data_IF_810606964769
#
_entry.id   IF_810606964769
#
_cell.length_a   1.000
_cell.length_b   1.000
_cell.length_c   1.000
_cell.angle_alpha   90.00
_cell.angle_beta   90.00
_cell.angle_gamma   90.00
#
_symmetry.space_group_name_H-M   'P 1'
#
loop_
_entity.id
_entity.type
_entity.pdbx_description
1 polymer ?
#
# COMPACT_ATOMS: atom_id res chain seq x y z
N UNK A 1 23.90 -1.56 -1.60
CA UNK A 1 22.33 -1.47 -0.88
C UNK A 1 21.72 0.06 -0.92
N UNK A 2 20.70 0.26 -1.68
CA UNK A 2 20.08 1.63 -1.26
C UNK A 2 19.55 1.60 -0.08
N UNK A 3 20.62 2.02 1.41
CA UNK A 3 19.79 2.16 2.47
C UNK A 3 18.43 3.20 2.61
N UNK A 4 18.00 3.26 3.17
CA UNK A 4 16.93 4.25 3.67
C UNK A 4 17.51 5.55 4.11
N UNK A 5 16.62 6.49 4.25
CA UNK A 5 17.01 7.94 4.74
C UNK A 5 18.35 7.31 5.85
N UNK A 6 19.22 8.62 5.91
CA UNK A 6 20.21 8.74 7.16
C UNK A 6 19.28 9.38 8.23
N UNK A 7 19.37 8.66 9.71
CA UNK A 7 18.39 9.15 10.32
C UNK A 7 19.30 10.43 11.26
N UNK A 8 18.98 11.30 11.96
CA UNK A 8 19.82 12.03 12.62
C UNK A 8 19.76 11.11 14.02
N UNK A 9 21.12 11.21 14.98
CA UNK A 9 21.54 10.73 16.20
C UNK A 9 20.40 10.98 17.24
N UNK A 10 19.53 12.14 17.23
CA UNK A 10 18.14 12.00 18.02
C UNK A 10 17.01 11.13 17.79
N UNK A 11 16.65 11.03 16.32
CA UNK A 11 16.14 9.74 15.26
C UNK A 11 16.13 8.47 15.76
N UNK A 12 17.64 8.51 15.92
CA UNK A 12 18.29 6.89 15.87
C UNK A 12 18.24 6.02 17.18
N UNK A 13 18.83 7.27 18.07
CA UNK A 13 18.29 6.56 19.45
C UNK A 13 17.09 6.88 20.26
N UNK A 14 16.28 7.43 19.70
CA UNK A 14 14.36 6.93 19.76
C UNK A 14 13.83 5.79 19.15
N UNK A 15 14.17 5.75 18.21
CA UNK A 15 14.15 4.07 17.70
C UNK A 15 14.54 3.26 18.38
N UNK A 16 16.03 3.81 18.97
CA UNK A 16 16.61 2.41 19.36
C UNK A 16 16.22 1.98 20.84
N UNK A 17 15.73 2.95 21.75
CA UNK A 17 15.05 3.27 22.95
C UNK A 17 13.78 2.59 22.87
N UNK A 18 12.82 2.61 21.77
CA UNK A 18 11.77 2.78 21.80
C UNK A 18 10.97 1.21 21.22
N UNK A 19 11.30 0.34 22.79
CA UNK A 19 11.29 -1.33 22.34
C UNK A 19 9.96 -1.67 23.13
N UNK A 20 9.03 -0.54 23.94
CA UNK A 20 7.76 -1.18 24.33
C UNK A 20 6.66 -1.09 24.05
N UNK A 21 6.70 -2.98 23.40
CA UNK A 21 5.32 -3.43 22.80
C UNK A 21 3.86 -3.14 23.48
N UNK A 22 3.34 -3.49 22.52
CA UNK A 22 1.50 -3.55 23.21
C UNK A 22 1.54 -4.79 23.64
N UNK A 23 0.44 -4.75 25.22
CA UNK A 23 0.34 -6.06 25.42
C UNK A 23 -0.01 -6.89 24.61
N UNK A 24 0.14 -8.62 24.96
CA UNK A 24 -0.45 -9.25 23.61
C UNK A 24 -1.92 -9.60 24.09
N UNK A 25 -2.56 -9.26 24.72
CA UNK A 25 -3.89 -9.25 24.96
C UNK A 25 -4.38 -8.50 23.46
N UNK A 26 -3.55 -6.94 24.32
CA UNK A 26 -4.15 -6.00 22.72
C UNK A 26 -3.78 -6.18 21.42
N UNK A 27 -2.34 -6.72 21.25
CA UNK A 27 -2.51 -7.26 19.61
C UNK A 27 -3.54 -8.32 19.63
N UNK A 28 -3.67 -9.23 20.39
CA UNK A 28 -4.78 -10.00 19.79
C UNK A 28 -6.03 -9.64 19.85
N UNK A 29 -6.42 -8.74 20.26
CA UNK A 29 -7.72 -7.91 20.56
C UNK A 29 -7.65 -6.94 18.68
N UNK A 30 -6.36 -6.22 18.76
CA UNK A 30 -6.16 -5.70 16.97
C UNK A 30 -6.18 -6.47 16.20
N UNK A 31 -6.01 -7.66 16.32
CA UNK A 31 -6.00 -8.66 15.10
C UNK A 31 -7.37 -8.86 14.86
N UNK A 32 -7.92 -9.86 15.94
CA UNK A 32 -9.20 -9.81 15.65
C UNK A 32 -10.39 -8.47 14.87
N UNK A 33 -9.71 -7.23 15.55
CA UNK A 33 -10.93 -5.95 15.19
C UNK A 33 -10.00 -5.19 14.13
N UNK A 34 -9.25 -6.01 13.37
CA UNK A 34 -8.38 -5.40 12.22
C UNK A 34 -9.66 -4.68 10.89
N UNK A 35 -10.53 -5.41 10.68
CA UNK A 35 -11.33 -5.19 9.64
C UNK A 35 -12.15 -4.03 10.28
N UNK A 36 -13.04 -3.81 11.91
CA UNK A 36 -13.44 -3.07 12.21
C UNK A 36 -13.04 -1.42 12.19
N UNK A 37 -11.86 -1.79 13.01
CA UNK A 37 -10.95 -0.58 12.64
C UNK A 37 -10.60 0.16 11.66
N UNK A 38 -10.58 -0.85 10.25
CA UNK A 38 -10.41 0.27 8.92
C UNK A 38 -11.95 0.55 8.27
N UNK A 39 -13.23 -0.37 8.87
CA UNK A 39 -14.48 0.32 8.52
C UNK A 39 -14.62 1.79 9.50
N UNK A 40 -14.42 1.04 10.28
CA UNK A 40 -14.32 2.55 11.33
C UNK A 40 -13.90 4.30 11.00
N UNK A 41 -12.41 4.19 10.30
CA UNK A 41 -11.78 4.81 9.87
C UNK A 41 -12.20 5.61 8.82
N UNK A 42 -12.56 4.32 7.71
CA UNK A 42 -13.52 4.78 6.53
C UNK A 42 -14.95 5.57 7.00
N UNK A 43 -15.51 5.38 8.10
CA UNK A 43 -16.70 6.17 8.48
C UNK A 43 -16.51 7.26 8.97
N UNK A 44 -15.25 7.69 9.84
CA UNK A 44 -15.15 8.92 10.06
C UNK A 44 -15.00 9.69 8.90
N UNK A 45 -13.58 9.67 8.59
CA UNK A 45 -12.85 9.97 7.32
C UNK A 45 -13.71 10.94 5.78
N UNK A 46 -14.38 9.44 5.26
CA UNK A 46 -15.09 9.04 4.58
C UNK A 46 -13.99 9.06 3.37
N UNK A 47 -14.15 9.83 2.09
CA UNK A 47 -13.69 9.91 0.49
C UNK A 47 -12.44 10.86 0.87
N UNK A 48 -12.06 11.72 1.95
CA UNK A 48 -10.72 13.24 1.50
C UNK A 48 -9.79 12.92 2.71
N UNK A 49 -9.89 11.68 3.20
CA UNK A 49 -8.62 11.54 3.91
C UNK A 49 -7.55 11.17 3.01
N UNK A 50 -6.86 10.18 2.08
CA UNK A 50 -5.99 10.33 0.97
C UNK A 50 -6.57 11.67 -0.28
N UNK A 51 -5.16 11.78 -0.90
CA UNK A 51 -5.77 11.80 -2.18
C UNK A 51 -5.08 11.40 -3.16
N UNK A 52 -5.78 12.09 -4.71
CA UNK A 52 -6.01 10.96 -5.60
C UNK A 52 -4.70 10.86 -6.16
N UNK A 53 -3.95 9.81 -6.41
CA UNK A 53 -2.89 9.53 -6.76
C UNK A 53 -2.20 10.24 -9.03
N UNK A 54 -2.36 11.15 -8.91
CA UNK A 54 -2.52 11.88 -10.49
C UNK A 54 -1.13 11.56 -10.41
N UNK A 55 0.02 10.80 -9.80
CA UNK A 55 1.54 10.45 -10.46
C UNK A 55 1.88 9.20 -10.21
N UNK A 56 0.77 7.80 -10.66
CA UNK A 56 1.08 6.52 -10.64
C UNK A 56 1.23 6.19 -12.08
N UNK A 57 0.79 6.54 -12.60
CA UNK A 57 1.22 6.33 -14.79
C UNK A 57 2.86 7.26 -14.77
N UNK A 58 3.17 8.00 -13.91
CA UNK A 58 4.38 8.62 -14.32
C UNK A 58 5.38 7.85 -13.53
N UNK A 59 4.67 7.43 -12.38
CA UNK A 59 6.20 6.29 -11.15
C UNK A 59 6.10 4.72 -11.62
N UNK A 60 4.89 4.37 -12.58
CA UNK A 60 5.08 3.25 -13.03
C UNK A 60 4.59 3.28 -14.42
N UNK A 61 5.76 3.07 -15.12
CA UNK A 61 5.45 3.09 -16.88
C UNK A 61 4.95 1.91 -17.07
N UNK A 62 4.93 0.64 -16.75
CA UNK A 62 4.28 -0.63 -17.09
C UNK A 62 2.68 -0.42 -17.24
N UNK A 63 2.08 0.28 -16.32
CA UNK A 63 0.56 1.00 -16.49
C UNK A 63 0.36 1.38 -18.05
N UNK A 64 1.75 1.87 -18.91
CA UNK A 64 1.56 2.64 -20.20
C UNK A 64 1.75 1.39 -20.93
N UNK A 65 2.98 1.10 -20.81
CA UNK A 65 4.11 0.05 -21.93
C UNK A 65 3.65 -1.45 -21.69
N UNK A 66 3.05 -2.17 -20.85
CA UNK A 66 2.43 -3.57 -21.05
C UNK A 66 1.40 -3.59 -21.70
N UNK A 67 1.01 -3.00 -22.68
CA UNK A 67 -0.03 -3.55 -24.10
C UNK A 67 0.98 -3.71 -25.44
N UNK A 68 0.85 -4.95 -25.59
CA UNK A 68 1.21 -5.19 -27.09
C UNK A 68 0.55 -4.56 -28.02
N UNK A 69 -0.37 -4.36 -28.13
CA UNK A 69 -1.24 -3.60 -28.80
C UNK A 69 -2.27 -2.43 -28.18
N UNK A 70 -2.33 -1.18 -28.99
CA UNK A 70 -2.81 -0.13 -29.13
C UNK A 70 -4.73 -0.14 -28.11
N UNK A 71 -5.29 -1.05 -28.48
CA UNK A 71 -6.37 -1.76 -28.72
C UNK A 71 -6.33 -2.74 -27.33
N UNK A 72 -5.25 -3.18 -26.88
CA UNK A 72 -5.35 -4.39 -25.59
C UNK A 72 -5.87 -4.04 -24.31
N UNK A 73 -7.05 -4.15 -24.36
CA UNK A 73 -7.55 -4.13 -22.62
C UNK A 73 -6.45 -4.36 -21.15
N UNK A 74 -6.33 -3.73 -20.96
CA UNK A 74 -5.10 -3.88 -19.41
C UNK A 74 -6.32 -4.02 -18.45
N UNK A 75 -5.89 -5.59 -17.73
CA UNK A 75 -6.48 -5.87 -16.68
C UNK A 75 -5.41 -5.87 -15.04
N UNK A 76 -6.18 -4.97 -14.48
CA UNK A 76 -4.99 -4.71 -13.29
C UNK A 76 -6.23 -5.46 -11.44
N UNK A 77 -5.56 -6.21 -10.51
CA UNK A 77 -6.01 -5.84 -9.19
C UNK A 77 -5.33 -4.96 -8.73
N UNK A 78 -6.18 -4.01 -7.77
CA UNK A 78 -5.55 -3.42 -6.53
C UNK A 78 -6.17 -3.90 -5.44
N UNK A 79 -5.21 -4.13 -4.63
CA UNK A 79 -5.47 -4.80 -3.08
C UNK A 79 -5.10 -3.77 -2.67
N UNK A 80 -6.43 -3.52 -1.33
CA UNK A 80 -6.35 -2.49 -0.44
C UNK A 80 -6.56 -0.82 -1.38
N UNK A 81 -7.67 -0.86 -2.03
CA UNK A 81 -8.15 0.24 -2.90
C UNK A 81 -8.62 1.03 -2.15
N UNK A 82 -8.93 0.80 -0.97
CA UNK A 82 -9.42 2.16 0.02
C UNK A 82 -11.06 2.65 -0.81
N UNK A 83 -10.77 3.88 -0.89
CA UNK A 83 -12.13 4.67 -1.86
C UNK A 83 -11.70 5.04 -3.07
N UNK A 84 -10.46 4.38 -3.38
CA UNK A 84 -10.63 4.76 -4.95
C UNK A 84 -9.23 5.25 -5.24
N UNK A 85 -8.22 6.12 -4.35
CA UNK A 85 -7.81 7.40 -4.89
C UNK A 85 -7.00 6.91 -5.84
N UNK A 86 -6.20 5.89 -5.93
CA UNK A 86 -5.67 5.09 -7.11
C UNK A 86 -6.31 5.14 -7.89
N UNK A 87 -7.61 4.16 -7.96
CA UNK A 87 -8.15 3.63 -9.46
C UNK A 87 -8.94 4.97 -10.03
N UNK A 88 -9.38 5.47 -9.57
CA UNK A 88 -10.32 6.79 -10.20
C UNK A 88 -9.27 7.35 -11.21
N UNK A 89 -8.38 7.80 -10.68
CA UNK A 89 -7.29 8.51 -11.26
C UNK A 89 -6.83 7.96 -13.08
N UNK A 90 -6.79 6.22 -12.47
CA UNK A 90 -6.46 6.04 -13.53
C UNK A 90 -7.30 5.37 -14.84
N UNK A 91 -8.71 5.63 -14.44
CA UNK A 91 -9.79 4.79 -15.17
C UNK A 91 -10.19 6.00 -16.00
N UNK A 92 -9.78 7.75 -15.34
CA UNK A 92 -10.04 8.82 -15.86
C UNK A 92 -8.58 9.17 -16.87
N UNK A 93 -7.61 8.87 -17.24
CA UNK A 93 -6.61 8.95 -17.67
C UNK A 93 -6.85 8.15 -18.91
N UNK A 94 -6.83 6.49 -19.04
CA UNK A 94 -7.59 5.49 -19.50
C UNK A 94 -8.14 4.77 -19.82
N UNK A 95 -9.34 4.66 -20.66
CA UNK A 95 -10.56 3.80 -20.75
C UNK A 95 -10.57 2.19 -20.99
N UNK A 96 -9.15 2.07 -21.44
CA UNK A 96 -8.92 0.97 -21.90
C UNK A 96 -8.20 -0.14 -20.79
N UNK A 97 -8.54 0.47 -19.28
CA UNK A 97 -8.55 -0.44 -18.39
C UNK A 97 -9.63 -1.15 -17.80
N UNK A 98 -9.31 -2.68 -17.05
CA UNK A 98 -10.63 -3.39 -16.41
C UNK A 98 -9.61 -3.38 -15.01
N UNK A 99 -10.64 -3.14 -13.86
CA UNK A 99 -9.76 -3.39 -12.45
C UNK A 99 -10.61 -4.35 -11.91
N UNK A 100 -10.22 -5.24 -11.29
CA UNK A 100 -10.53 -5.43 -9.80
C UNK A 100 -10.14 -5.03 -8.59
N UNK A 101 -10.74 -4.80 -7.86
CA UNK A 101 -10.32 -3.59 -7.07
C UNK A 101 -10.66 -4.13 -5.57
N UNK A 102 -9.96 -4.44 -3.99
CA UNK A 102 -10.38 -5.07 -3.11
C UNK A 102 -10.20 -3.90 -1.94
N UNK A 103 -11.38 -4.38 -0.92
CA UNK A 103 -10.66 -3.48 -0.16
C UNK A 103 -11.09 -4.46 1.23
N UNK A 104 -10.72 -4.43 2.74
CA UNK A 104 -11.13 -4.96 3.63
C UNK A 104 -12.54 -4.28 4.60
N UNK A 105 -12.08 -3.12 4.45
CA UNK A 105 -13.98 -2.51 4.85
C UNK A 105 -14.75 -2.44 3.68
N UNK A 106 -16.07 -3.02 4.30
CA UNK A 106 -17.32 -3.21 3.74
C UNK A 106 -17.58 -1.40 2.87
N UNK A 107 -17.32 -1.06 3.83
CA UNK A 107 -17.60 0.79 3.65
C UNK A 107 -16.81 1.48 2.72
N UNK A 108 -15.38 0.92 2.66
CA UNK A 108 -14.73 1.32 1.60
C UNK A 108 -15.21 0.89 0.20
N UNK A 109 -15.17 0.17 -0.21
CA UNK A 109 -15.73 -0.94 -1.12
C UNK A 109 -17.08 -0.25 -1.56
N UNK A 110 -17.82 0.36 -0.69
CA UNK A 110 -19.14 0.80 -0.69
C UNK A 110 -19.05 2.13 -1.45
N UNK A 111 -18.06 3.07 -0.46
CA UNK A 111 -17.76 4.71 -0.94
C UNK A 111 -16.95 4.54 -2.78
N UNK A 112 -16.43 3.35 -3.28
CA UNK A 112 -16.29 2.87 -4.63
C UNK A 112 -17.21 2.49 -5.70
N UNK A 113 -18.21 1.76 -4.96
CA UNK A 113 -19.32 1.86 -5.57
C UNK A 113 -20.16 2.72 -6.18
N UNK A 114 -20.42 3.49 -4.72
CA UNK A 114 -21.40 4.73 -5.11
C UNK A 114 -20.41 6.46 -5.86
N UNK A 115 -19.37 6.16 -5.75
CA UNK A 115 -18.60 7.06 -6.93
C UNK A 115 -18.65 6.52 -8.15
N UNK A 116 -18.83 4.99 -8.59
CA UNK A 116 -18.56 4.81 -9.62
C UNK A 116 -20.19 4.48 -10.43
N UNK A 117 -20.10 5.59 -10.43
CA UNK A 117 -22.17 5.09 -11.21
C UNK A 117 -21.84 5.32 -12.63
N UNK A 118 -20.57 5.99 -13.17
CA UNK A 118 -20.84 6.27 -14.32
C UNK A 118 -19.79 4.84 -15.51
N UNK A 119 -19.36 4.13 -14.47
CA UNK A 119 -17.96 3.48 -14.86
C UNK A 119 -18.22 1.66 -15.05
N UNK A 120 -19.54 1.67 -13.89
CA UNK A 120 -19.67 0.32 -13.71
C UNK A 120 -18.93 -1.25 -14.41
N UNK A 121 -18.75 -0.83 -15.85
CA UNK A 121 -18.31 -1.91 -16.83
C UNK A 121 -17.23 -1.92 -16.65
N UNK A 122 -15.93 -1.75 -15.98
CA UNK A 122 -14.73 -1.41 -16.08
C UNK A 122 -14.52 -2.02 -14.67
N UNK A 123 -15.15 -2.36 -13.45
CA UNK A 123 -14.55 -2.46 -12.03
C UNK A 123 -15.30 -3.51 -11.50
N UNK A 124 -14.38 -4.44 -11.59
CA UNK A 124 -15.26 -5.85 -10.49
C UNK A 124 -14.83 -5.52 -8.62
N UNK A 125 -15.24 -5.32 -7.49
CA UNK A 125 -15.30 -5.30 -6.36
C UNK A 125 -15.43 -6.57 -5.19
N UNK A 126 -14.13 -6.87 -4.98
CA UNK A 126 -14.16 -8.05 -3.61
C UNK A 126 -13.84 -7.39 -2.64
N UNK A 127 -14.66 -7.71 -1.19
CA UNK A 127 -14.43 -7.50 -0.03
C UNK A 127 -13.27 -8.52 0.29
N UNK A 128 -12.13 -8.54 1.12
CA UNK A 128 -10.77 -9.39 1.47
C UNK A 128 -11.63 -9.15 3.19
N UNK A 129 -11.62 -10.90 3.70
CA UNK A 129 -11.84 -11.50 4.45
C UNK A 129 -10.92 -11.62 5.95
N UNK A 130 -9.10 -11.29 5.49
CA UNK A 130 -8.45 -11.23 5.93
C UNK A 130 -7.35 -10.12 5.42
N UNK A 131 -6.44 -9.14 6.16
CA UNK A 131 -5.16 -8.21 5.53
C UNK A 131 -4.21 -8.69 6.83
N UNK A 132 -3.80 -9.72 6.52
CA UNK A 132 -2.17 -10.21 7.24
C UNK A 132 -1.26 -10.30 5.59
N UNK A 133 0.12 -11.10 5.69
CA UNK A 133 0.60 -11.28 4.46
C UNK A 133 -0.46 -12.30 3.58
N UNK A 134 -1.79 -12.70 3.81
CA UNK A 134 -2.54 -13.58 3.06
C UNK A 134 -2.76 -12.48 1.59
N UNK A 135 -2.79 -11.13 1.89
CA UNK A 135 -3.18 -10.18 0.65
C UNK A 135 -1.30 -10.44 -0.38
N UNK A 136 -0.56 -10.07 -0.08
CA UNK A 136 0.53 -10.78 -0.84
C UNK A 136 0.76 -11.87 -1.56
N UNK A 137 0.06 -12.61 -0.48
CA UNK A 137 0.13 -14.43 -1.22
C UNK A 137 -0.92 -14.18 -2.05
N UNK A 138 -1.92 -13.85 -1.82
CA UNK A 138 -2.97 -13.81 -2.68
C UNK A 138 -2.59 -13.41 -3.84
N UNK A 139 -2.10 -12.10 -4.19
CA UNK A 139 -1.96 -11.24 -5.57
C UNK A 139 -0.45 -11.99 -6.50
N UNK A 140 0.55 -12.58 -5.55
CA UNK A 140 1.63 -13.94 -6.11
C UNK A 140 0.92 -15.09 -6.51
N UNK A 141 -0.24 -15.57 -6.02
CA UNK A 141 -1.33 -16.94 -6.76
C UNK A 141 -1.71 -16.29 -8.36
N UNK A 142 -2.24 -15.36 -7.95
CA UNK A 142 -3.45 -15.30 -9.17
C UNK A 142 -3.01 -14.45 -10.32
N UNK A 143 -1.90 -13.93 -10.47
CA UNK A 143 -0.99 -13.62 -11.95
C UNK A 143 -0.50 -14.39 -12.78
N UNK A 144 -0.54 -14.09 -13.53
CA UNK A 144 -0.05 -14.99 -15.21
C UNK A 144 1.09 -14.90 -14.98
N UNK A 145 2.54 -15.53 -15.59
CA UNK A 145 3.83 -15.81 -15.52
C UNK A 145 4.13 -13.97 -16.64
N UNK A 146 4.83 -13.84 -16.33
CA UNK A 146 5.29 -12.79 -17.31
C UNK A 146 4.51 -11.12 -16.81
N UNK A 147 3.66 -11.73 -15.84
CA UNK A 147 3.30 -10.23 -15.45
C UNK A 147 3.59 -9.81 -13.98
N UNK A 148 3.28 -8.49 -13.58
CA UNK A 148 4.32 -7.32 -12.49
C UNK A 148 3.54 -7.40 -11.55
N UNK A 149 3.53 -7.29 -10.28
CA UNK A 149 3.18 -6.50 -9.10
C UNK A 149 4.20 -5.02 -8.86
N UNK A 150 3.55 -4.08 -9.16
CA UNK A 150 3.71 -2.69 -8.39
C UNK A 150 3.36 -2.85 -7.31
N UNK A 151 4.37 -2.44 -6.15
CA UNK A 151 4.19 -1.89 -4.53
C UNK A 151 4.59 -0.76 -4.72
N UNK A 152 3.66 0.07 -3.37
CA UNK A 152 4.48 1.26 -3.17
C UNK A 152 3.17 1.30 -1.57
N UNK A 153 4.44 1.72 -0.93
CA UNK A 153 3.66 2.00 1.17
C UNK A 153 4.99 2.94 1.88
N UNK A 154 4.72 3.32 2.64
CA UNK A 154 5.64 3.51 3.76
C UNK A 154 6.93 2.73 4.08
N UNK A 155 8.18 3.04 3.27
CA UNK A 155 9.66 2.65 3.67
C UNK A 155 9.40 2.51 5.04
N UNK A 156 11.10 2.51 5.69
CA UNK A 156 11.58 2.57 6.96
C UNK A 156 12.03 4.28 7.09
N UNK A 157 11.45 4.57 8.31
CA UNK A 157 12.29 6.08 8.47
C UNK A 157 11.68 7.37 7.76
N UNK A 158 10.22 6.78 7.64
CA UNK A 158 9.18 7.85 6.70
C UNK A 158 8.66 8.41 8.69
N UNK A 159 8.70 9.81 8.17
CA UNK A 159 8.48 10.62 9.05
C UNK A 159 6.90 10.16 10.12
N UNK A 160 6.49 9.40 9.38
CA UNK A 160 5.03 8.89 10.17
C UNK A 160 5.61 7.70 11.19
N UNK A 161 6.49 7.40 10.84
CA UNK A 161 7.24 6.13 12.14
C UNK A 161 7.63 6.91 12.90
N UNK A 162 8.16 7.68 12.61
CA UNK A 162 8.83 8.22 14.05
C UNK A 162 8.05 8.85 14.64
N UNK A 163 6.58 9.41 14.49
CA UNK A 163 6.00 9.95 15.28
C UNK A 163 5.26 8.98 15.89
N UNK A 164 5.16 8.06 16.06
CA UNK A 164 4.94 6.70 17.53
C UNK A 164 5.20 7.36 18.44
N UNK A 165 4.64 6.83 19.66
CA UNK A 165 4.73 6.81 20.59
C UNK A 165 5.27 5.51 21.17
N UNK A 166 5.89 5.82 22.41
CA UNK A 166 6.35 4.15 23.43
C UNK A 166 4.49 3.04 23.35
N UNK A 167 4.75 2.21 23.70
CA UNK A 167 4.14 1.52 23.31
C UNK A 167 2.71 1.49 22.82
N UNK A 168 3.26 2.16 21.36
CA UNK A 168 2.69 1.74 19.80
C UNK A 168 2.52 0.87 19.15
N UNK A 169 3.65 -0.06 19.83
CA UNK A 169 4.60 -1.24 18.87
C UNK A 169 4.12 -2.70 18.83
N UNK A 170 3.45 -3.00 17.48
CA UNK A 170 3.32 -4.60 17.72
C UNK A 170 3.90 -5.37 17.10
N UNK A 171 5.12 -4.88 16.53
CA UNK A 171 6.30 -5.67 16.19
C UNK A 171 7.37 -5.03 15.51
N UNK A 172 8.37 -5.59 14.53
CA UNK A 172 9.63 -5.03 13.99
C UNK A 172 8.64 -4.07 13.18
N UNK A 173 9.23 -2.53 13.11
CA UNK A 173 8.57 -1.96 12.03
C UNK A 173 6.96 -1.85 11.84
N UNK A 174 6.16 -2.43 13.20
CA UNK A 174 4.55 -2.27 12.90
C UNK A 174 3.93 -1.85 14.49
N UNK A 175 3.34 -0.95 13.83
CA UNK A 175 2.63 -0.01 15.04
C UNK A 175 1.09 0.31 15.27
N UNK A 176 0.78 0.30 16.06
CA UNK A 176 -0.65 0.68 16.27
C UNK A 176 -1.32 1.99 16.57
N UNK A 177 -2.09 2.66 15.74
CA UNK A 177 -2.55 4.34 15.77
C UNK A 177 -3.75 4.33 16.88
N UNK A 178 -3.99 5.82 16.92
CA UNK A 178 -5.26 5.88 18.28
C UNK A 178 -6.01 5.42 17.63
N UNK A 179 -6.61 5.24 16.57
CA UNK A 179 -8.32 4.42 15.67
C UNK A 179 -8.29 3.18 15.76
N UNK A 180 -7.04 2.44 16.09
CA UNK A 180 -7.34 1.00 16.11
C UNK A 180 -5.96 0.17 14.57
N UNK A 181 -6.20 1.52 13.71
CA UNK A 181 -5.76 1.14 12.86
C UNK A 181 -4.23 0.66 12.83
N UNK A 182 -3.74 -0.06 11.72
CA UNK A 182 -2.32 -0.24 11.78
C UNK A 182 -1.35 0.03 10.75
N UNK A 183 -0.14 0.68 10.94
CA UNK A 183 0.91 0.91 10.03
C UNK A 183 1.99 0.15 10.13
N UNK A 184 2.43 -0.72 8.58
CA UNK A 184 3.67 -1.02 8.29
C UNK A 184 4.67 -0.26 7.85
N UNK A 185 6.14 -0.22 7.99
CA UNK A 185 7.09 0.46 7.15
C UNK A 185 7.85 -0.72 6.90
N UNK A 186 7.87 -0.74 5.32
CA UNK A 186 8.70 -1.93 4.57
C UNK A 186 10.06 -1.56 4.48
N UNK A 187 10.59 -2.59 4.90
CA UNK A 187 12.69 -2.86 4.98
C UNK A 187 12.15 -3.39 3.60
N UNK A 188 13.52 -2.95 3.05
CA UNK A 188 13.59 -3.73 1.52
C UNK A 188 14.24 -4.39 1.06
N UNK A 189 14.56 -5.32 1.69
CA UNK A 189 15.27 -6.33 1.88
C UNK A 189 14.10 -7.33 2.75
N UNK A 190 13.24 -7.22 3.16
CA UNK A 190 12.36 -7.86 4.13
C UNK A 190 10.96 -8.18 2.66
N UNK A 191 10.37 -6.86 2.24
CA UNK A 191 10.03 -7.35 1.17
C UNK A 191 10.52 -7.94 -0.41
N UNK A 192 12.03 -7.81 -0.41
CA UNK A 192 12.36 -8.68 -1.55
C UNK A 192 12.40 -10.01 -1.61
N UNK A 193 12.76 -10.37 0.13
CA UNK A 193 12.49 -11.45 0.84
C UNK A 193 11.41 -12.48 0.14
N UNK A 194 10.41 -11.75 0.76
CA UNK A 194 8.67 -12.30 0.73
C UNK A 194 8.38 -12.67 -0.89
N UNK A 195 8.72 -11.69 -2.00
CA UNK A 195 8.62 -12.15 -3.11
C UNK A 195 9.53 -12.99 -3.44
N UNK A 196 10.66 -12.99 -3.94
CA UNK A 196 11.68 -13.89 -3.95
C UNK A 196 11.81 -15.93 -3.60
N UNK A 197 11.02 -15.86 -2.19
CA UNK A 197 10.33 -17.09 -1.47
C UNK A 197 9.18 -17.65 -2.50
N UNK A 198 8.55 -16.28 -3.39
CA UNK A 198 7.41 -17.04 -3.74
C UNK A 198 7.77 -17.30 -5.19
N UNK A 199 9.07 -17.00 -6.04
CA UNK A 199 9.51 -17.32 -7.21
C UNK A 199 9.22 -16.46 -8.03
N UNK A 200 9.22 -14.78 -7.46
CA UNK A 200 9.02 -13.86 -8.17
C UNK A 200 10.79 -13.44 -8.41
N UNK A 201 11.26 -12.16 -9.60
CA UNK A 201 12.15 -11.39 -9.99
C UNK A 201 12.12 -10.51 -9.68
N UNK A 202 13.22 -9.62 -8.93
CA UNK A 202 13.04 -8.41 -8.77
C UNK A 202 13.49 -7.68 -9.40
N UNK A 203 12.37 -6.64 -10.31
CA UNK A 203 13.20 -5.92 -11.08
C UNK A 203 13.42 -4.22 -10.84
N UNK A 204 12.77 -3.67 -9.46
CA UNK A 204 13.16 -2.56 -8.97
C UNK A 204 13.00 -2.75 -7.53
N UNK A 205 13.35 -2.10 -6.57
CA UNK A 205 12.98 -2.07 -4.69
C UNK A 205 13.70 -1.69 -4.53
N UNK A 206 13.48 0.23 -4.53
CA UNK A 206 13.70 1.71 -3.81
C UNK A 206 13.27 2.10 -3.06
N UNK A 207 14.04 3.01 -2.43
CA UNK A 207 13.61 4.03 -1.30
C UNK A 207 13.60 5.03 -2.20
N UNK A 208 11.81 5.87 -2.28
CA UNK A 208 11.76 7.21 -2.62
C UNK A 208 11.28 7.67 -1.74
N UNK A 209 12.19 8.82 -1.98
CA UNK A 209 12.41 10.52 -0.96
C UNK A 209 11.32 11.11 -1.36
N UNK A 210 10.30 11.80 -0.81
CA UNK A 210 9.49 13.01 -1.31
C UNK A 210 9.45 13.74 0.22
N UNK A 211 8.75 14.52 -0.11
CA UNK A 211 8.46 16.22 0.70
C UNK A 211 6.87 16.46 0.09
N UNK A 212 6.45 16.38 1.72
CA UNK A 212 4.97 16.75 1.50
C UNK A 212 4.60 18.19 2.52
N UNK A 213 4.44 19.17 1.69
CA UNK A 213 4.51 20.56 2.35
C UNK A 213 3.13 20.76 3.05
N UNK A 214 2.88 21.19 3.92
CA UNK A 214 1.62 21.63 4.91
C UNK A 214 1.55 23.15 4.69
N UNK A 215 1.28 23.76 3.88
CA UNK A 215 1.36 25.42 4.13
C UNK A 215 0.33 25.85 5.11
N UNK A 216 -0.51 25.12 5.41
CA UNK A 216 -1.42 25.67 6.86
C UNK A 216 -1.02 25.58 8.25
N UNK A 217 0.32 24.75 8.30
CA UNK A 217 1.13 24.46 9.04
C UNK A 217 2.48 24.72 9.20
N UNK A 218 2.65 25.30 8.08
CA UNK A 218 4.24 25.91 7.67
C UNK A 218 4.81 24.68 8.02
N UNK A 219 4.47 23.18 7.75
CA UNK A 219 5.38 22.37 7.74
C UNK A 219 5.88 21.84 6.94
N UNK A 220 7.15 21.30 6.40
CA UNK A 220 7.83 20.29 5.14
C UNK A 220 7.98 18.80 6.01
N UNK A 221 7.55 17.81 5.52
CA UNK A 221 7.82 16.72 5.96
C UNK A 221 8.67 15.62 5.01
N UNK A 222 9.34 14.84 5.38
CA UNK A 222 10.17 14.47 4.62
C UNK A 222 9.31 12.93 4.47
N UNK A 223 8.99 12.62 3.71
CA UNK A 223 8.43 11.27 2.80
C UNK A 223 9.27 10.31 2.62
N UNK A 224 8.79 8.40 3.22
CA UNK A 224 9.73 7.70 2.52
C UNK A 224 8.88 6.16 2.09
N UNK A 225 9.06 6.22 1.12
CA UNK A 225 8.09 5.21 0.17
C UNK A 225 9.30 3.80 -0.55
N UNK A 226 8.63 3.17 -0.01
CA UNK A 226 9.40 1.94 -0.81
C UNK A 226 8.68 1.66 -2.46
N UNK A 227 9.14 1.68 -2.92
CA UNK A 227 8.34 1.58 -4.05
C UNK A 227 9.40 0.37 -4.93
N UNK A 228 8.65 -0.78 -5.39
CA UNK A 228 8.85 -2.09 -5.94
C UNK A 228 8.13 -2.18 -6.78
N UNK A 229 8.81 -3.23 -8.38
CA UNK A 229 8.30 -4.02 -8.57
C UNK A 229 9.24 -5.47 -9.01
N UNK A 230 8.53 -6.36 -8.75
CA UNK A 230 8.57 -8.25 -8.86
C UNK A 230 7.46 -8.35 -10.03
N UNK A 231 8.20 -9.28 -10.81
CA UNK A 231 7.76 -10.17 -12.18
C UNK A 231 7.54 -11.52 -11.44
N UNK A 232 6.61 -11.89 -12.12
CA UNK A 232 6.79 -13.53 -12.30
C UNK A 232 7.48 -14.18 -13.49
N UNK A 233 8.10 -15.00 -13.23
CA UNK A 233 9.31 -15.36 -14.42
C UNK A 233 8.33 -16.18 -15.78
N UNK A 234 8.80 -16.02 -16.88
CA UNK A 234 8.13 -15.73 -17.65
C UNK A 234 7.77 -17.79 -17.91
N UNK A 235 7.16 -18.39 -18.23
CA UNK A 235 7.14 -20.19 -18.27
C UNK A 235 8.06 -20.44 -19.18
N UNK A 236 9.08 -20.95 -18.55
CA UNK A 236 9.73 -21.96 -19.78
C UNK A 236 8.66 -22.97 -20.86
N UNK A 237 9.03 -22.22 -22.12
CA UNK A 237 7.93 -23.72 -23.24
C UNK A 237 8.85 -24.81 -23.62
#
# INVERSE_FOLDING_TARGET
>A
MLSARILSPQEAKKLAEDQISVSDFKQAKLEKEAQKNWDLFYKRNSINFFKDRHWTTREFEELKTCREFEDQKLTILEAGCGVGNCLFPLLEEDLNIFAYACDFSPRAVEYVKCRNVLNFKKLDLLILNKVSLLCHIFVCQVLKPGKCVLFRDYGLYDHAMLRFKSASKLGENFYVRQDGTRSYFFAADFLAELFLSEGYEQVVNEYVLRETVNKKEGLCVPRVFLQSKFQKPQKET
#
